data_IF_304745671561
#
_entry.id   IF_304745671561
#
_cell.length_a   1.000
_cell.length_b   1.000
_cell.length_c   1.000
_cell.angle_alpha   90.00
_cell.angle_beta   90.00
_cell.angle_gamma   90.00
#
_symmetry.space_group_name_H-M   'P 1'
#
loop_
_entity.id
_entity.type
_entity.pdbx_description
1 polymer ?
#
# COMPACT_ATOMS: atom_id res chain seq x y z
N UNK A 1 -8.59 -0.19 -11.30
CA UNK A 1 -8.68 0.95 -11.55
C UNK A 1 -7.24 1.71 -10.74
N UNK A 2 -7.41 2.86 -11.84
CA UNK A 2 -5.65 3.37 -12.16
C UNK A 2 -5.40 4.57 -11.47
N UNK A 3 -5.78 4.13 -10.13
CA UNK A 3 -5.21 5.51 -9.40
C UNK A 3 -4.27 5.12 -8.53
N UNK A 4 -3.42 6.44 -8.79
CA UNK A 4 -2.07 6.48 -9.07
C UNK A 4 -1.67 7.32 -7.28
N UNK A 5 -0.78 7.20 -6.79
CA UNK A 5 -0.36 7.63 -5.17
C UNK A 5 -0.16 9.25 -5.71
N UNK A 6 -0.80 10.24 -5.09
CA UNK A 6 -0.87 11.90 -5.28
C UNK A 6 0.49 12.17 -4.89
N UNK A 7 1.48 11.75 -4.40
CA UNK A 7 2.73 12.50 -4.11
C UNK A 7 3.71 11.63 -3.58
N UNK A 8 4.85 11.78 -3.01
CA UNK A 8 6.14 10.92 -2.57
C UNK A 8 6.04 11.60 -1.11
N UNK A 9 6.75 10.22 -0.93
CA UNK A 9 7.36 10.16 0.58
C UNK A 9 8.04 11.05 1.38
N UNK A 10 8.44 11.67 0.09
CA UNK A 10 9.71 13.60 0.22
C UNK A 10 8.51 14.62 1.07
N UNK A 11 7.13 14.49 0.03
CA UNK A 11 6.60 15.48 0.42
C UNK A 11 6.07 15.70 2.21
N UNK A 12 5.57 14.34 2.43
CA UNK A 12 5.08 14.62 3.75
C UNK A 12 6.09 14.76 4.20
N UNK A 13 7.50 15.11 4.29
CA UNK A 13 8.81 15.53 4.94
C UNK A 13 8.71 17.16 5.24
N UNK A 14 8.25 17.39 3.73
CA UNK A 14 8.43 18.93 3.61
C UNK A 14 7.46 19.20 4.13
N UNK A 15 5.94 18.91 3.83
CA UNK A 15 5.14 19.08 4.71
C UNK A 15 5.00 19.75 6.62
N UNK A 16 5.51 18.57 6.91
CA UNK A 16 5.98 18.12 8.13
C UNK A 16 6.88 19.88 8.51
N UNK A 17 7.97 20.06 8.05
CA UNK A 17 8.96 20.98 8.16
C UNK A 17 8.35 22.59 8.11
N UNK A 18 7.30 22.39 6.97
CA UNK A 18 6.72 23.76 7.00
C UNK A 18 5.45 23.70 8.01
N UNK A 19 4.90 23.21 9.01
CA UNK A 19 4.03 23.39 9.57
C UNK A 19 2.95 23.10 8.94
N UNK A 20 2.75 23.05 7.93
CA UNK A 20 1.38 22.48 7.05
C UNK A 20 0.87 21.43 7.42
N UNK A 21 0.49 20.83 8.67
CA UNK A 21 -0.44 19.81 9.47
C UNK A 21 -1.96 19.34 8.99
N UNK A 22 -2.19 20.02 8.06
CA UNK A 22 -3.61 20.09 7.15
C UNK A 22 -3.15 19.06 5.99
N UNK A 23 -2.09 19.34 5.05
CA UNK A 23 -1.77 18.77 4.31
C UNK A 23 -1.08 17.53 4.46
N UNK A 24 -0.30 17.47 5.06
CA UNK A 24 0.45 16.18 5.68
C UNK A 24 -0.74 15.45 6.35
N UNK A 25 -2.05 15.54 7.00
CA UNK A 25 -3.30 15.04 7.44
C UNK A 25 -3.87 14.41 6.02
N UNK A 26 -3.78 15.17 5.12
CA UNK A 26 -4.88 15.08 3.68
C UNK A 26 -4.24 13.50 3.00
N UNK A 27 -2.50 14.23 2.95
CA UNK A 27 -1.87 13.14 2.17
C UNK A 27 -1.75 11.84 3.33
N UNK A 28 -1.26 11.88 4.74
CA UNK A 28 -1.78 10.38 5.05
C UNK A 28 -3.00 9.75 4.98
N UNK A 29 -3.98 10.62 4.93
CA UNK A 29 -5.95 9.70 4.60
C UNK A 29 -5.53 9.16 3.27
N UNK A 30 -5.26 10.25 2.35
CA UNK A 30 -4.68 9.50 1.22
C UNK A 30 -4.31 7.82 0.92
N UNK A 31 -3.17 7.67 1.35
CA UNK A 31 -2.67 6.84 1.51
C UNK A 31 -3.59 5.76 1.79
N UNK A 32 -3.88 5.97 2.66
CA UNK A 32 -4.68 4.61 3.79
C UNK A 32 -5.86 4.78 2.71
N UNK A 33 -7.08 6.02 2.61
CA UNK A 33 -8.05 5.28 0.92
C UNK A 33 -7.19 4.66 0.16
N UNK A 34 -6.19 4.62 -0.47
CA UNK A 34 -5.69 3.89 -1.76
C UNK A 34 -5.47 2.67 -1.36
N UNK A 35 -4.83 2.79 -0.17
CA UNK A 35 -4.62 0.64 0.54
C UNK A 35 -5.42 0.48 0.84
N UNK A 36 -7.16 0.92 1.16
CA UNK A 36 -8.36 0.46 1.79
C UNK A 36 -8.85 0.19 0.31
N UNK A 37 -8.81 0.70 -0.99
CA UNK A 37 -9.51 0.66 -2.32
C UNK A 37 -8.68 -0.81 -2.72
N UNK A 38 -7.86 -1.12 -2.55
CA UNK A 38 -6.44 -2.33 -3.19
C UNK A 38 -7.34 -3.56 -2.28
N UNK A 39 -7.28 -3.65 -1.29
CA UNK A 39 -7.55 -3.96 -0.46
C UNK A 39 -9.52 -4.31 -0.59
N UNK A 40 -10.09 -3.77 -0.72
CA UNK A 40 -11.38 -4.07 -0.83
C UNK A 40 -11.40 -4.94 -1.82
N UNK A 41 -10.77 -3.94 -3.09
CA UNK A 41 -10.82 -4.76 -4.59
C UNK A 41 -10.08 -6.65 -4.10
N UNK A 42 -9.16 -6.58 -3.94
CA UNK A 42 -8.39 -8.03 -3.62
C UNK A 42 -9.40 -8.85 -2.49
N UNK A 43 -9.80 -8.53 -2.03
CA UNK A 43 -11.01 -9.56 -0.86
C UNK A 43 -12.48 -10.00 -1.67
N UNK A 44 -12.84 -8.90 -2.01
CA UNK A 44 -14.20 -8.80 -3.21
C UNK A 44 -13.74 -9.83 -4.67
N UNK A 45 -12.60 -9.71 -5.35
CA UNK A 45 -12.21 -10.80 -6.37
C UNK A 45 -11.44 -11.87 -6.13
N UNK A 46 -10.73 -11.81 -4.97
CA UNK A 46 -9.55 -12.91 -4.83
C UNK A 46 -8.17 -12.82 -5.92
N UNK A 47 -8.14 -11.36 -6.77
CA UNK A 47 -6.86 -10.92 -6.82
C UNK A 47 -6.52 -9.92 -7.23
N UNK A 48 -5.33 -9.58 -7.59
CA UNK A 48 -4.59 -8.09 -7.43
C UNK A 48 -3.94 -7.94 -8.99
N UNK A 49 -4.00 -6.79 -9.79
CA UNK A 49 -2.97 -6.62 -10.67
C UNK A 49 -1.63 -5.87 -10.58
N UNK A 50 -0.42 -5.85 -10.74
CA UNK A 50 0.42 -5.18 -10.63
C UNK A 50 1.41 -4.59 -12.00
N UNK A 51 1.83 -3.83 -12.10
CA UNK A 51 3.20 -3.79 -13.21
C UNK A 51 4.66 -4.08 -12.73
N UNK A 52 4.77 -4.59 -13.44
CA UNK A 52 6.47 -5.47 -12.51
C UNK A 52 7.91 -4.52 -13.24
N UNK A 53 9.18 -4.48 -12.94
CA UNK A 53 9.97 -3.94 -13.68
C UNK A 53 9.99 -4.07 -14.90
N UNK A 54 9.77 -4.59 -15.54
CA UNK A 54 9.63 -4.71 -17.13
C UNK A 54 8.91 -4.15 -17.43
N UNK A 55 7.83 -3.23 -17.19
CA UNK A 55 6.24 -2.88 -17.36
C UNK A 55 5.84 -3.95 -17.82
N UNK A 56 5.46 -4.87 -17.46
CA UNK A 56 4.21 -5.95 -17.62
C UNK A 56 3.22 -6.00 -17.17
N UNK A 57 1.88 -5.88 -17.35
CA UNK A 57 0.97 -6.25 -16.33
C UNK A 57 1.02 -7.55 -16.25
N UNK A 58 1.04 -7.59 -14.58
CA UNK A 58 0.83 -9.02 -14.05
C UNK A 58 -0.63 -9.49 -12.83
N UNK A 59 -1.07 -10.48 -12.60
CA UNK A 59 -2.23 -11.19 -12.06
C UNK A 59 -1.41 -11.10 -10.84
N UNK A 60 -2.06 -11.59 -9.53
CA UNK A 60 -1.65 -12.39 -8.23
C UNK A 60 -2.93 -12.45 -7.69
N UNK A 61 -3.22 -13.89 -7.70
CA UNK A 61 -4.29 -14.27 -6.34
C UNK A 61 -3.67 -14.12 -5.08
N UNK A 62 -4.69 -13.66 -4.46
CA UNK A 62 -4.85 -13.23 -3.30
C UNK A 62 -6.23 -13.67 -2.72
N UNK A 63 -6.09 -13.86 -1.14
CA UNK A 63 -6.83 -14.41 -0.09
C UNK A 63 -6.72 -13.62 1.01
N UNK A 64 -7.64 -12.70 1.53
CA UNK A 64 -7.74 -11.52 2.49
C UNK A 64 -8.63 -12.08 3.76
N UNK A 65 -9.33 -13.11 3.69
CA UNK A 65 -9.98 -14.37 4.24
C UNK A 65 -9.48 -15.70 4.55
N UNK A 66 -8.03 -15.18 5.01
CA UNK A 66 -6.58 -16.69 5.38
C UNK A 66 -6.59 -16.23 6.92
N UNK A 67 -7.15 -17.09 7.75
CA UNK A 67 -6.53 -16.45 9.37
C UNK A 67 -5.17 -17.06 8.93
N UNK A 68 -4.39 -16.34 9.59
CA UNK A 68 -2.61 -16.13 9.67
C UNK A 68 -2.32 -17.18 10.49
N UNK A 69 -2.08 -18.20 9.91
CA UNK A 69 -1.45 -19.62 10.72
C UNK A 69 0.14 -18.90 11.01
N UNK A 70 0.12 -18.55 12.59
CA UNK A 70 1.68 -18.21 13.12
C UNK A 70 2.71 -19.08 13.46
N UNK A 71 2.69 -20.16 12.33
CA UNK A 71 3.49 -20.74 12.26
C UNK A 71 4.59 -20.42 11.11
N UNK A 72 5.47 -19.63 12.15
CA UNK A 72 7.00 -20.11 12.36
C UNK A 72 7.49 -18.60 10.97
N UNK A 73 6.87 -16.97 11.79
CA UNK A 73 7.93 -15.81 11.04
C UNK A 73 9.10 -15.82 11.72
N UNK A 74 10.36 -16.85 10.81
CA UNK A 74 11.54 -16.96 11.12
C UNK A 74 12.42 -15.43 10.79
N UNK A 75 12.08 -14.97 11.80
CA UNK A 75 13.00 -13.28 11.62
C UNK A 75 14.46 -13.51 12.66
N UNK A 76 15.52 -14.00 11.50
CA UNK A 76 16.80 -13.99 11.52
C UNK A 76 17.57 -12.69 10.95
N UNK A 77 17.57 -11.32 11.66
CA UNK A 77 18.51 -10.66 11.91
C UNK A 77 19.26 -10.99 11.66
N UNK A 78 20.63 -11.24 10.89
CA UNK A 78 22.13 -11.47 10.39
C UNK A 78 22.97 -10.35 11.32
N UNK A 79 23.39 -10.70 12.25
CA UNK A 79 23.96 -9.63 12.90
C UNK A 79 25.53 -9.68 11.99
#
# INVERSE_FOLDING_TARGET
>A
MGIQKIGNGLEAINFFEQGKLDELKKYCLKDVEITYKIYEHGRKFGFLKYINKWNNLKKIKVDFNQEINKAEIQMTLGG
#
